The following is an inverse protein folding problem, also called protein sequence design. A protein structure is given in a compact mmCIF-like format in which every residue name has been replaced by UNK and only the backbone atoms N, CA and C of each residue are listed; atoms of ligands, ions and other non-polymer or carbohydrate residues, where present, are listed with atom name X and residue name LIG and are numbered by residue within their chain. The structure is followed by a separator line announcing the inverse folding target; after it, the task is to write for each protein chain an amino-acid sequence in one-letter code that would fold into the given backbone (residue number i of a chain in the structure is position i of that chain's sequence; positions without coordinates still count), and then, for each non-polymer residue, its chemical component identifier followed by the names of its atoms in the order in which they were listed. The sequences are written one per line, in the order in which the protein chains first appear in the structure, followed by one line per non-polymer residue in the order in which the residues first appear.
data_IF_762934304584
#
_entry.id   IF_762934304584
#
_cell.length_a   1.000
_cell.length_b   1.000
_cell.length_c   1.000
_cell.angle_alpha   90.00
_cell.angle_beta   90.00
_cell.angle_gamma   90.00
#
_symmetry.space_group_name_H-M   'P 1'
#
loop_
_entity.id
_entity.type
_entity.pdbx_description
1 polymer ?
#
# COMPACT_ATOMS: atom_id res chain seq x y z
N UNK A 1 2.14 14.15 10.02
CA UNK A 1 1.46 12.91 9.60
C UNK A 1 2.43 12.77 8.05
N UNK A 2 2.71 11.81 8.28
CA UNK A 2 3.14 11.38 6.45
C UNK A 2 2.55 12.06 5.39
N UNK A 3 0.97 12.24 5.33
CA UNK A 3 0.01 12.23 4.39
C UNK A 3 0.74 13.72 4.13
N UNK A 4 0.69 14.61 5.22
CA UNK A 4 1.21 16.37 5.22
C UNK A 4 2.62 16.28 4.58
N UNK A 5 3.00 16.01 5.61
CA UNK A 5 4.96 15.93 4.85
C UNK A 5 5.29 15.82 3.74
N UNK A 6 4.54 14.42 3.22
CA UNK A 6 5.09 14.37 1.52
C UNK A 6 4.24 15.32 0.73
N UNK A 7 4.59 15.71 -0.40
CA UNK A 7 3.68 15.71 -1.34
C UNK A 7 3.07 14.65 -2.39
N UNK A 8 2.56 13.82 -1.81
CA UNK A 8 2.03 12.68 -2.87
C UNK A 8 1.50 12.78 -4.27
N UNK A 9 0.34 13.92 -4.61
CA UNK A 9 0.16 14.36 -5.29
C UNK A 9 1.41 14.40 -6.75
N UNK A 10 2.41 14.71 -6.33
CA UNK A 10 3.21 14.89 -7.15
C UNK A 10 4.21 13.82 -7.12
N UNK A 11 4.07 12.43 -6.28
CA UNK A 11 4.53 11.08 -7.05
C UNK A 11 4.56 10.53 -7.93
N UNK A 12 3.11 10.61 -9.06
CA UNK A 12 3.22 10.21 -10.30
C UNK A 12 4.52 10.74 -11.04
N UNK A 13 4.30 11.96 -11.23
CA UNK A 13 5.49 13.03 -12.16
C UNK A 13 6.94 12.87 -11.81
N UNK A 14 6.99 12.06 -10.56
CA UNK A 14 8.69 11.60 -9.89
C UNK A 14 8.59 10.16 -10.84
N UNK A 15 7.67 9.68 -10.56
CA UNK A 15 8.19 8.25 -10.90
C UNK A 15 8.02 8.12 -12.65
N UNK A 16 7.57 9.00 -12.92
CA UNK A 16 8.06 9.12 -14.59
C UNK A 16 8.88 9.91 -15.00
N UNK A 17 9.66 10.51 -14.19
CA UNK A 17 10.78 10.85 -14.57
C UNK A 17 12.13 10.02 -14.44
N UNK A 18 11.91 9.27 -12.96
CA UNK A 18 12.51 8.09 -12.91
C UNK A 18 12.80 7.18 -13.72
N UNK A 19 11.58 6.36 -13.96
CA UNK A 19 11.47 5.58 -14.75
C UNK A 19 11.28 5.53 -16.22
N UNK A 20 10.97 6.39 -16.58
CA UNK A 20 10.10 6.64 -18.10
C UNK A 20 8.64 6.45 -18.06
N UNK A 21 8.23 6.01 -19.34
CA UNK A 21 6.82 6.13 -19.75
C UNK A 21 6.71 4.47 -19.68
N UNK A 22 7.69 3.58 -19.78
CA UNK A 22 6.87 2.06 -20.32
C UNK A 22 6.56 1.23 -19.01
N UNK A 23 6.55 1.68 -17.82
CA UNK A 23 5.70 0.99 -16.81
C UNK A 23 4.52 1.72 -16.88
N UNK A 24 3.82 2.32 -17.45
CA UNK A 24 2.45 2.93 -18.17
C UNK A 24 2.19 2.13 -18.38
N UNK A 25 2.44 1.06 -19.71
CA UNK A 25 1.93 0.36 -20.22
C UNK A 25 1.93 -0.71 -19.46
N UNK A 26 1.99 -1.32 -18.51
CA UNK A 26 1.75 -3.13 -18.10
C UNK A 26 1.30 -2.17 -16.78
N UNK A 27 0.97 -1.36 -15.93
CA UNK A 27 0.17 -0.55 -15.24
C UNK A 27 -1.20 -1.24 -15.25
N UNK A 28 -1.90 -2.13 -14.83
CA UNK A 28 -3.32 -2.87 -14.35
C UNK A 28 -3.99 -1.90 -13.68
N UNK A 29 -5.15 -1.05 -14.01
CA UNK A 29 -5.78 -0.52 -12.97
C UNK A 29 -7.19 -1.52 -12.72
N UNK A 30 -7.74 -1.76 -11.65
CA UNK A 30 -8.45 -2.93 -10.97
C UNK A 30 -9.38 -3.16 -12.15
N UNK A 31 -10.94 -2.90 -11.87
CA UNK A 31 -11.84 -3.66 -12.48
C UNK A 31 -11.88 -2.65 -14.30
N UNK A 32 -11.39 -1.92 -14.68
CA UNK A 32 -11.06 -0.76 -15.22
C UNK A 32 -10.72 -1.55 -16.43
N UNK A 33 -9.37 -2.53 -16.03
CA UNK A 33 -7.85 -2.82 -16.59
C UNK A 33 -8.19 -2.13 -17.94
N UNK A 34 -7.76 -0.71 -17.23
CA UNK A 34 -7.56 0.11 -18.33
C UNK A 34 -5.88 0.38 -18.66
N UNK A 35 -5.29 0.29 -19.67
CA UNK A 35 -4.20 0.42 -20.39
C UNK A 35 -4.35 1.32 -21.75
N UNK A 36 -4.99 2.74 -21.32
CA UNK A 36 -5.23 3.96 -22.30
C UNK A 36 -4.17 5.26 -21.94
N UNK A 37 -4.76 6.04 -23.38
CA UNK A 37 -4.09 7.43 -22.85
C UNK A 37 -4.79 7.93 -21.87
N UNK A 38 -4.23 8.36 -21.07
CA UNK A 38 -4.34 9.40 -19.65
C UNK A 38 -4.18 8.70 -18.37
N UNK A 39 -3.51 7.52 -18.14
CA UNK A 39 -3.13 6.66 -16.38
C UNK A 39 -2.69 7.85 -16.04
N UNK A 40 -2.40 8.69 -16.04
CA UNK A 40 -1.15 9.29 -15.51
C UNK A 40 -2.12 10.09 -14.93
N UNK A 41 -2.85 10.74 -15.18
CA UNK A 41 -4.08 11.84 -14.80
C UNK A 41 -4.83 11.32 -13.72
N UNK A 42 -5.23 9.75 -14.37
CA UNK A 42 -5.92 9.21 -13.27
C UNK A 42 -5.61 8.37 -12.09
N UNK A 43 -3.79 8.01 -12.19
CA UNK A 43 -3.70 7.96 -10.91
C UNK A 43 -3.33 9.00 -10.24
N UNK A 44 -3.19 10.63 -10.48
CA UNK A 44 -3.30 11.62 -10.05
C UNK A 44 -4.24 11.81 -9.27
N UNK A 45 -5.67 11.37 -10.15
CA UNK A 45 -6.94 11.63 -9.22
C UNK A 45 -6.98 10.54 -8.25
N UNK A 46 -6.39 9.50 -8.46
CA UNK A 46 -6.54 8.25 -7.12
C UNK A 46 -6.01 8.76 -6.27
N UNK A 47 -4.64 9.43 -5.99
CA UNK A 47 -3.59 9.94 -5.34
C UNK A 47 -4.28 11.25 -4.50
N UNK A 48 -5.03 11.98 -5.37
CA UNK A 48 -6.19 13.18 -4.78
C UNK A 48 -7.24 12.69 -3.92
N UNK A 49 -7.91 11.57 -4.19
CA UNK A 49 -8.90 11.64 -4.06
C UNK A 49 -8.44 10.87 -2.24
N UNK A 50 -7.43 9.86 -2.30
CA UNK A 50 -6.74 9.37 -0.78
C UNK A 50 -6.57 10.34 0.04
N UNK A 51 -5.53 11.84 -0.15
CA UNK A 51 -5.36 12.69 0.78
C UNK A 51 -6.22 13.36 1.08
N UNK A 52 -7.70 13.43 0.15
CA UNK A 52 -8.82 14.03 0.55
C UNK A 52 -9.40 13.45 1.61
N UNK A 53 -9.97 12.13 1.34
CA UNK A 53 -10.51 11.22 1.97
C UNK A 53 -9.34 10.93 3.76
N UNK A 54 -8.05 11.13 3.56
CA UNK A 54 -7.13 10.98 4.55
C UNK A 54 -7.50 12.43 5.56
N UNK A 55 -7.62 13.41 4.75
CA UNK A 55 -7.72 14.44 5.75
C UNK A 55 -8.97 15.05 6.21
N UNK A 56 -9.97 14.44 5.60
CA UNK A 56 -11.58 14.59 6.09
C UNK A 56 -11.52 13.96 7.55
N UNK A 57 -11.41 11.96 7.68
CA UNK A 57 -11.27 11.31 8.18
C UNK A 57 -10.22 11.64 9.64
N UNK A 58 -9.05 12.58 9.71
CA UNK A 58 -8.34 12.54 10.27
C UNK A 58 -8.48 13.80 11.44
N UNK A 59 -9.80 14.96 10.70
CA UNK A 59 -9.98 16.07 11.57
C UNK A 59 -11.62 15.40 12.26
N UNK A 60 -12.33 14.19 12.04
CA UNK A 60 -13.71 13.60 12.58
C UNK A 60 -12.72 13.18 14.09
N UNK A 61 -13.25 13.45 15.17
CA UNK A 61 -13.20 12.98 16.39
C UNK A 61 -14.09 12.13 17.15
N UNK A 62 -15.42 12.27 16.19
CA UNK A 62 -16.77 11.38 16.86
C UNK A 62 -16.70 9.60 16.30
N UNK A 63 -16.62 9.04 16.57
CA UNK A 63 -16.49 7.79 16.54
C UNK A 63 -17.30 7.18 15.38
N UNK A 64 -18.81 7.24 16.08
CA UNK A 64 -19.61 7.05 15.31
C UNK A 64 -19.55 7.93 13.67
N UNK A 65 -19.52 8.85 13.60
CA UNK A 65 -19.21 9.79 12.31
C UNK A 65 -18.24 9.59 11.32
N UNK A 66 -16.91 9.29 11.99
CA UNK A 66 -15.81 8.23 11.39
C UNK A 66 -16.12 7.16 10.68
N UNK A 67 -16.65 5.54 11.64
CA UNK A 67 -17.41 4.78 11.20
C UNK A 67 -18.93 4.84 10.23
N UNK A 68 -19.68 5.70 10.30
CA UNK A 68 -20.32 5.67 9.28
C UNK A 68 -19.88 5.98 7.78
N UNK A 69 -19.06 7.31 7.88
CA UNK A 69 -18.53 7.83 6.76
C UNK A 69 -17.73 6.58 5.99
N UNK A 70 -16.77 5.42 6.87
CA UNK A 70 -16.25 4.57 6.07
C UNK A 70 -17.12 3.92 5.63
N UNK A 71 -18.20 3.57 6.15
CA UNK A 71 -19.17 2.74 5.94
C UNK A 71 -19.67 3.33 4.01
N UNK A 72 -20.12 4.61 4.16
CA UNK A 72 -19.99 5.14 2.82
C UNK A 72 -18.84 4.69 1.88
N UNK A 73 -18.01 5.38 1.74
CA UNK A 73 -16.81 5.66 1.45
C UNK A 73 -17.12 3.36 0.82
N UNK A 74 -16.71 2.60 1.55
CA UNK A 74 -16.14 1.35 0.75
C UNK A 74 -17.86 0.83 1.00
N UNK A 75 -18.71 1.18 0.51
CA UNK A 75 -20.01 0.71 0.16
C UNK A 75 -19.80 1.16 -1.47
N UNK A 76 -18.77 2.11 -2.03
CA UNK A 76 -19.24 2.69 -3.17
C UNK A 76 -17.90 1.88 -3.55
N UNK A 77 -18.20 0.77 -4.59
CA UNK A 77 -16.70 -0.05 -5.16
C UNK A 77 -15.84 0.90 -5.95
N UNK A 78 -16.39 1.93 -6.65
CA UNK A 78 -15.67 2.91 -7.54
C UNK A 78 -15.10 3.51 -6.86
N UNK A 79 -15.16 4.39 -6.18
CA UNK A 79 -14.53 5.14 -4.71
C UNK A 79 -12.93 4.15 -3.76
N UNK A 80 -13.82 2.60 -3.42
CA UNK A 80 -12.91 1.92 -3.58
C UNK A 80 -11.54 1.30 -4.02
N UNK A 81 -11.90 1.07 -5.17
CA UNK A 81 -11.00 1.00 -6.64
C UNK A 81 -10.21 1.81 -6.49
N UNK A 82 -10.02 3.29 -6.56
CA UNK A 82 -9.76 4.15 -6.66
C UNK A 82 -8.76 4.61 -5.62
N UNK A 83 -9.33 4.15 -4.09
CA UNK A 83 -8.17 4.28 -2.78
C UNK A 83 -7.43 2.61 -3.14
N UNK A 84 -7.81 1.45 -3.56
CA UNK A 84 -6.72 0.52 -4.04
C UNK A 84 -5.36 1.09 -4.99
N UNK A 85 -6.31 1.95 -5.94
CA UNK A 85 -5.20 2.19 -7.00
C UNK A 85 -4.32 3.24 -6.25
N UNK A 86 -4.54 4.07 -5.56
CA UNK A 86 -3.52 4.90 -4.70
C UNK A 86 -2.43 4.58 -3.94
N UNK A 87 -2.83 3.65 -3.43
CA UNK A 87 -2.22 2.60 -2.17
C UNK A 87 -0.89 1.95 -3.45
N UNK A 88 -1.39 1.16 -4.42
CA UNK A 88 -0.69 0.62 -5.62
C UNK A 88 0.33 1.30 -5.90
N UNK A 89 -0.19 2.21 -6.16
CA UNK A 89 0.70 3.35 -6.81
C UNK A 89 1.66 3.51 -5.67
N UNK A 90 1.45 4.73 -4.48
CA UNK A 90 2.57 4.99 -3.12
C UNK A 90 3.56 3.43 -3.18
N UNK A 91 2.91 2.28 -2.99
CA UNK A 91 3.93 1.28 -2.60
C UNK A 91 5.19 0.98 -4.15
N UNK A 92 4.18 1.48 -5.05
CA UNK A 92 5.15 1.17 -6.63
C UNK A 92 6.51 2.16 -6.46
N UNK A 93 6.12 3.53 -6.34
CA UNK A 93 6.42 4.53 -5.86
C UNK A 93 7.83 4.11 -4.80
N UNK A 94 7.32 3.45 -3.34
CA UNK A 94 8.38 3.82 -2.04
C UNK A 94 9.39 2.62 -3.23
N UNK A 95 8.78 1.44 -3.27
CA UNK A 95 9.54 0.46 -3.92
C UNK A 95 10.86 0.88 -5.19
N UNK A 96 10.44 1.71 -5.82
CA UNK A 96 11.17 2.34 -6.82
C UNK A 96 12.47 3.08 -5.94
N UNK A 97 12.13 3.82 -5.31
CA UNK A 97 13.19 5.02 -4.53
C UNK A 97 13.90 4.10 -3.58
N UNK A 98 13.52 2.89 -3.16
CA UNK A 98 14.28 1.73 -2.33
C UNK A 98 15.31 0.92 -3.45
N UNK A 99 15.06 0.77 -4.84
CA UNK A 99 15.66 0.12 -5.71
C UNK A 99 16.67 1.00 -6.11
N UNK A 100 16.44 2.63 -6.46
CA UNK A 100 17.51 3.41 -7.06
C UNK A 100 18.57 3.63 -5.65
N UNK A 101 18.11 3.55 -4.24
CA UNK A 101 19.05 3.34 -3.04
C UNK A 101 19.84 2.39 -3.38
N UNK A 102 19.38 1.29 -3.60
CA UNK A 102 20.21 -0.01 -3.46
C UNK A 102 21.48 0.03 -4.55
N UNK A 103 20.47 0.68 -6.05
CA UNK A 103 21.90 0.76 -7.08
C UNK A 103 22.65 1.38 -6.38
N UNK A 104 22.74 2.39 -5.88
CA UNK A 104 23.64 3.92 -5.32
C UNK A 104 24.36 2.99 -4.04
N UNK A 105 24.20 2.12 -3.88
CA UNK A 105 24.97 1.30 -2.38
C UNK A 105 24.83 2.03 -1.32
N UNK A 106 23.22 2.40 -1.09
CA UNK A 106 23.14 2.84 0.22
C UNK A 106 22.50 1.76 1.43
N UNK A 107 22.33 1.67 2.37
CA UNK A 107 21.64 1.14 2.91
C UNK A 107 20.14 0.88 3.07
N UNK A 108 19.47 -0.07 2.77
CA UNK A 108 18.21 -0.60 2.57
C UNK A 108 17.87 -1.42 4.08
N UNK A 109 16.63 -1.64 3.92
CA UNK A 109 16.17 -2.63 4.86
C UNK A 109 16.39 -3.74 4.75
N UNK A 110 16.55 -4.85 5.03
CA UNK A 110 16.40 -6.18 5.03
C UNK A 110 15.33 -7.26 4.18
N UNK A 111 14.50 -6.64 4.27
CA UNK A 111 13.55 -7.36 3.40
C UNK A 111 12.91 -7.21 2.07
N UNK A 112 13.85 -5.28 1.81
CA UNK A 112 13.63 -5.19 0.33
C UNK A 112 14.81 -5.58 -0.38
N UNK A 113 15.99 -6.40 0.05
CA UNK A 113 16.95 -7.11 -0.20
C UNK A 113 16.40 -8.34 -0.85
N UNK A 114 15.71 -8.99 0.48
CA UNK A 114 14.52 -9.89 -0.15
C UNK A 114 13.75 -10.10 -1.04
N UNK A 115 12.89 -8.89 -0.87
CA UNK A 115 12.45 -8.44 -2.11
C UNK A 115 13.06 -8.60 -3.76
N UNK A 116 14.22 -7.94 -3.71
CA UNK A 116 14.44 -7.88 -5.06
C UNK A 116 15.54 -8.89 -4.98
N UNK A 117 15.95 -9.60 -4.85
CA UNK A 117 16.74 -11.38 -4.48
C UNK A 117 15.64 -12.02 -5.41
N UNK A 118 14.30 -12.01 -5.60
CA UNK A 118 12.92 -13.22 -6.24
C UNK A 118 13.28 -12.76 -7.68
N UNK A 119 12.86 -13.52 -8.11
CA UNK A 119 13.25 -13.70 -9.90
C UNK A 119 11.22 -12.62 -10.25
N UNK A 120 10.48 -12.71 -9.50
CA UNK A 120 9.28 -11.98 -9.72
C UNK A 120 9.09 -10.80 -9.08
N UNK A 121 10.35 -10.11 -8.43
CA UNK A 121 10.35 -8.84 -8.32
C UNK A 121 11.81 -7.98 -8.11
N UNK A 122 12.53 -8.42 -8.90
CA UNK A 122 13.92 -8.16 -9.16
C UNK A 122 13.98 -6.86 -9.45
N UNK A 123 13.09 -5.96 -9.25
CA UNK A 123 12.87 -4.62 -10.31
C UNK A 123 11.49 -4.35 -9.67
N UNK A 124 10.94 -2.85 -9.93
CA UNK A 124 10.23 -2.12 -9.32
C UNK A 124 9.16 -2.46 -11.12
N UNK A 125 9.35 -2.93 -11.97
CA UNK A 125 8.88 -3.27 -12.97
C UNK A 125 7.67 -4.51 -13.09
N UNK A 126 8.63 -5.56 -12.01
CA UNK A 126 8.03 -6.78 -12.13
C UNK A 126 7.53 -7.11 -10.92
N UNK A 127 8.31 -6.23 -9.71
CA UNK A 127 7.05 -6.52 -7.96
C UNK A 127 5.70 -5.59 -9.29
N UNK A 128 5.43 -4.67 -9.67
CA UNK A 128 4.19 -4.09 -10.26
C UNK A 128 3.62 -5.04 -11.11
N UNK A 129 3.91 -5.83 -11.68
CA UNK A 129 3.27 -6.77 -13.11
C UNK A 129 2.90 -7.88 -12.03
N UNK A 130 3.75 -8.56 -11.11
CA UNK A 130 3.60 -10.34 -10.40
C UNK A 130 2.58 -9.56 -9.03
N UNK A 131 2.97 -8.43 -8.62
CA UNK A 131 2.33 -8.20 -7.30
C UNK A 131 1.51 -7.28 -6.96
N UNK A 132 1.61 -5.76 -7.80
CA UNK A 132 0.68 -4.57 -7.67
C UNK A 132 -0.21 -4.89 -8.08
N UNK A 133 -0.60 -5.39 -10.01
CA UNK A 133 -1.26 -5.33 -10.51
C UNK A 133 -2.55 -6.66 -10.14
N UNK A 134 -2.24 -7.58 -9.33
CA UNK A 134 -3.28 -8.14 -8.59
C UNK A 134 -4.16 -7.81 -7.31
N UNK A 135 -3.23 -6.59 -6.81
CA UNK A 135 -4.19 -5.76 -5.26
C UNK A 135 -5.47 -5.29 -5.81
N UNK A 136 -6.34 -5.89 -4.73
CA UNK A 136 -8.23 -5.48 -4.89
C UNK A 136 -8.72 -6.78 -6.00
N UNK A 137 -8.30 -7.58 -6.33
CA UNK A 137 -8.83 -9.19 -6.71
C UNK A 137 -8.72 -10.02 -5.54
N UNK A 138 -9.41 -10.99 -5.87
CA UNK A 138 -9.92 -11.83 -4.75
C UNK A 138 -8.96 -12.73 -3.72
N UNK A 139 -7.06 -12.18 -4.33
CA UNK A 139 -6.32 -13.45 -3.79
C UNK A 139 -6.27 -12.31 -2.28
N UNK A 140 -6.59 -11.26 -1.88
CA UNK A 140 -5.79 -10.73 -0.55
C UNK A 140 -4.45 -10.26 -0.98
N UNK A 141 -3.83 -9.51 -0.02
CA UNK A 141 -2.88 -9.16 0.70
C UNK A 141 -1.91 -10.38 0.55
N UNK A 142 -0.99 -10.43 0.68
CA UNK A 142 0.55 -11.28 0.99
C UNK A 142 1.17 -10.47 1.78
N UNK A 143 1.91 -11.31 2.79
CA UNK A 143 2.87 -10.55 3.83
C UNK A 143 3.66 -9.73 3.09
N UNK A 144 4.37 -10.14 2.13
CA UNK A 144 5.45 -9.12 1.61
C UNK A 144 4.56 -7.13 1.25
N UNK A 145 3.76 -8.10 1.17
CA UNK A 145 2.34 -6.43 0.29
C UNK A 145 2.04 -5.79 1.70
N UNK A 146 2.09 -6.38 2.86
CA UNK A 146 1.68 -5.57 4.25
C UNK A 146 3.05 -4.85 4.73
N UNK A 147 3.89 -5.51 4.34
CA UNK A 147 5.37 -5.02 4.65
C UNK A 147 5.37 -3.77 3.97
N UNK A 148 5.49 -4.01 2.69
CA UNK A 148 5.86 -2.73 1.82
C UNK A 148 4.74 -2.12 2.00
N UNK A 149 3.15 -1.99 2.15
CA UNK A 149 1.90 -1.30 2.58
C UNK A 149 2.45 -0.41 3.94
N UNK A 150 3.05 -1.29 5.06
CA UNK A 150 2.90 -0.91 6.10
C UNK A 150 4.39 0.23 6.00
N UNK A 151 5.38 0.00 5.74
CA UNK A 151 6.62 0.87 5.28
C UNK A 151 6.23 2.19 4.53
N UNK A 152 5.51 1.98 3.32
CA UNK A 152 4.91 2.77 2.74
C UNK A 152 4.09 4.30 3.44
N UNK A 153 3.34 3.75 4.14
CA UNK A 153 2.29 4.42 4.66
C UNK A 153 3.20 5.22 6.23
N UNK A 154 3.87 4.47 6.42
CA UNK A 154 4.87 4.52 7.70
C UNK A 154 4.13 4.02 9.04
N UNK A 155 3.53 3.25 9.41
CA UNK A 155 2.54 2.44 9.72
C UNK A 155 3.02 1.22 10.25
N UNK A 156 2.87 0.76 11.50
CA UNK A 156 2.91 -1.24 11.92
C UNK A 156 1.46 -1.48 11.76
N UNK A 157 1.60 -2.78 11.08
CA UNK A 157 0.38 -3.50 10.65
C UNK A 157 0.32 -4.61 11.85
N UNK A 158 -0.14 -4.60 12.72
CA UNK A 158 -0.51 -5.63 13.91
C UNK A 158 -1.38 -6.91 13.46
N UNK A 159 -0.74 -7.94 13.29
CA UNK A 159 -1.87 -9.09 12.94
C UNK A 159 -1.69 -10.18 13.68
N UNK A 160 -3.15 -10.13 14.48
CA UNK A 160 -2.83 -11.29 15.55
C UNK A 160 -3.94 -12.53 14.74
N UNK A 161 -2.88 -13.34 14.38
CA UNK A 161 -3.56 -15.05 13.82
C UNK A 161 -4.24 -15.72 14.81
N UNK A 162 -5.48 -16.18 14.84
CA UNK A 162 -6.43 -16.75 15.92
C UNK A 162 -6.09 -17.98 15.64
N UNK A 163 -5.51 -18.33 14.53
CA UNK A 163 -5.43 -20.44 14.14
C UNK A 163 -4.18 -20.23 14.72
N UNK A 164 -3.23 -19.45 15.28
CA UNK A 164 -2.02 -19.98 15.89
C UNK A 164 -2.20 -19.07 17.39
N UNK A 165 -3.31 -19.44 17.75
CA UNK A 165 -3.34 -18.77 19.26
C UNK A 165 -2.54 -19.61 20.04
N UNK A 166 -1.58 -19.25 21.57
CA UNK A 166 -0.56 -19.59 21.77
C UNK A 166 0.69 -19.96 21.03
N UNK A 167 0.32 -19.35 19.67
CA UNK A 167 2.23 -19.71 19.15
C UNK A 167 3.45 -18.69 19.22
N UNK A 168 4.23 -18.56 19.26
CA UNK A 168 5.28 -17.83 18.61
C UNK A 168 5.31 -16.76 17.76
N UNK A 169 4.18 -17.07 16.37
CA UNK A 169 3.43 -16.69 15.75
C UNK A 169 2.08 -16.04 16.16
N UNK A 170 1.51 -15.72 16.50
CA UNK A 170 0.21 -15.70 17.19
C UNK A 170 0.29 -13.80 16.50
N UNK A 171 0.98 -13.15 16.66
CA UNK A 171 1.26 -12.07 17.17
C UNK A 171 2.68 -11.56 15.83
N UNK A 172 2.05 -10.64 14.65
CA UNK A 172 3.33 -10.40 13.72
C UNK A 172 2.86 -9.23 13.40
N UNK A 173 4.14 -8.24 13.26
CA UNK A 173 4.22 -6.97 13.09
C UNK A 173 4.90 -6.88 11.05
N UNK A 174 4.16 -5.86 10.77
CA UNK A 174 4.77 -6.09 9.22
C UNK A 174 4.72 -3.95 8.90
N UNK A 175 6.08 -3.07 9.44
CA UNK A 175 7.27 -4.04 8.72
C UNK A 175 7.19 -4.64 10.62
N UNK A 176 8.21 -5.28 10.77
CA UNK A 176 9.13 -5.89 12.13
C UNK A 176 10.04 -5.32 12.41
N UNK A 177 10.95 -4.92 12.36
CA UNK A 177 11.79 -4.00 12.61
C UNK A 177 11.25 -2.62 13.24
N UNK A 178 11.12 -2.05 14.62
CA UNK A 178 10.66 -0.74 14.88
C UNK A 178 11.68 0.45 14.03
N UNK A 179 11.46 0.51 12.83
CA UNK A 179 12.84 1.65 12.39
C UNK A 179 12.36 2.87 12.59
N UNK A 180 11.71 3.30 13.42
CA UNK A 180 10.73 4.44 14.36
C UNK A 180 9.57 4.37 14.97
N UNK A 181 9.45 5.73 15.60
CA UNK A 181 7.98 5.58 16.95
C UNK A 181 6.94 5.99 15.51
N UNK A 182 6.26 4.64 14.63
CA UNK A 182 5.63 4.95 14.16
C UNK A 182 4.18 4.14 14.29
N UNK A 183 2.66 4.89 14.29
CA UNK A 183 1.57 4.82 14.70
C UNK A 183 0.98 3.17 14.23
N UNK A 184 0.68 2.65 15.48
CA UNK A 184 -0.06 1.21 15.11
C UNK A 184 -1.38 0.54 14.72
N UNK A 185 -1.65 0.04 13.75
CA UNK A 185 -2.90 -0.26 13.19
C UNK A 185 -2.83 -1.86 13.91
N UNK A 186 -4.24 -2.59 14.51
CA UNK A 186 -4.72 -3.91 14.96
C UNK A 186 -5.71 -4.67 13.88
N UNK A 187 -4.85 -5.68 12.73
CA UNK A 187 -5.50 -6.88 11.87
C UNK A 187 -5.80 -7.68 12.82
N UNK A 188 -7.15 -8.49 12.98
CA UNK A 188 -7.45 -10.07 13.36
C UNK A 188 -7.57 -11.03 12.22
N UNK A 189 -7.20 -11.95 12.05
CA UNK A 189 -7.07 -13.10 10.49
C UNK A 189 -7.41 -14.72 11.43
N UNK A 190 -8.43 -15.01 11.13
CA UNK A 190 -8.58 -16.73 11.05
C UNK A 190 -7.95 -17.73 10.17
N UNK A 191 -7.53 -17.15 9.71
CA UNK A 191 -7.17 -17.55 8.24
C UNK A 191 -6.45 -17.01 7.08
N UNK A 192 -5.40 -16.57 7.80
CA UNK A 192 -4.53 -15.44 6.61
C UNK A 192 -5.06 -15.07 5.16
N UNK A 193 -6.28 -15.50 5.07
CA UNK A 193 -6.88 -14.50 3.98
C UNK A 193 -7.76 -13.48 4.16
N UNK A 194 -8.31 -13.39 5.35
CA UNK A 194 -9.03 -12.50 5.38
C UNK A 194 -9.06 -11.84 6.54
N UNK A 195 -8.88 -10.35 6.56
CA UNK A 195 -8.28 -9.56 7.88
C UNK A 195 -9.77 -8.66 8.89
N UNK A 196 -9.84 -8.69 9.56
CA UNK A 196 -10.57 -8.11 10.31
C UNK A 196 -10.03 -6.62 11.38
N UNK A 197 -10.88 -5.42 11.14
CA UNK A 197 -10.03 -4.44 12.49
C UNK A 197 -11.14 -4.72 13.25
N UNK A 198 -10.25 -4.96 14.79
CA UNK A 198 -11.00 -4.98 16.07
C UNK A 198 -11.90 -3.60 16.56
N UNK A 199 -13.03 -3.87 16.58
CA UNK A 199 -14.09 -2.83 17.27
C UNK A 199 -13.54 -3.08 18.76
N UNK A 200 -13.36 -2.14 19.50
CA UNK A 200 -13.00 -1.86 21.14
C UNK A 200 -13.50 -0.93 21.66
#
# INVERSE_FOLDING_TARGET
SWMKEKDIVKLPEKLLFSQGCNWIQQYSFGPEKYTGSNVFGKLRKCVELLKTQWTEFSGIKDYHKRGSMCNILFSNAILEYKLYEALKFIMLYQVTEVYEQMKTKKVIPSLFRLLFSRETSSDPLSFMMNHLNSVGDTCGLEQIDMFILGYSLEVKIKVFRLFKFNSRDFEVCYPEEPLREWPEISLLTENDRHYHIPVF
#
